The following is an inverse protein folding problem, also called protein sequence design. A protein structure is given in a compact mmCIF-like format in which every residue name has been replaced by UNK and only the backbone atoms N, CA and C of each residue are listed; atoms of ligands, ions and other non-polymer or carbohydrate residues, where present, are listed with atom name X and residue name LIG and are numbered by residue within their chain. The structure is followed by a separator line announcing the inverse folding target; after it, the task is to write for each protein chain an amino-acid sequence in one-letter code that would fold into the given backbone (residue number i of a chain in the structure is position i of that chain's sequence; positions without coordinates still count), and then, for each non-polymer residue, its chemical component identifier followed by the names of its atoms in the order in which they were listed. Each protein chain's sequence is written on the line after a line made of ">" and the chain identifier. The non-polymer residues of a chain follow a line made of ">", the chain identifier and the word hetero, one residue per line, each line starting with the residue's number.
data_IF_995351204262
#
_entry.id   IF_995351204262
#
_cell.length_a   1.000
_cell.length_b   1.000
_cell.length_c   1.000
_cell.angle_alpha   90.00
_cell.angle_beta   90.00
_cell.angle_gamma   90.00
#
_symmetry.space_group_name_H-M   'P 1'
#
loop_
_entity.id
_entity.type
_entity.pdbx_description
1 polymer ?
#
# COMPACT_ATOMS: atom_id res chain seq x y z
N UNK A 1 3.49 1.94 -15.00
CA UNK A 1 3.23 0.38 -15.01
C UNK A 1 2.06 0.51 -15.44
N UNK A 2 1.47 -0.71 -16.28
CA UNK A 2 0.11 -0.74 -16.39
C UNK A 2 -0.45 -1.40 -15.05
N UNK A 3 0.07 -2.13 -13.77
CA UNK A 3 -0.09 -2.81 -12.50
C UNK A 3 -0.02 -1.64 -11.56
N UNK A 4 0.28 -0.22 -11.91
CA UNK A 4 0.13 1.02 -11.24
C UNK A 4 -1.04 1.41 -11.58
N UNK A 5 -1.33 1.60 -12.67
CA UNK A 5 -2.92 2.35 -12.77
C UNK A 5 -3.73 1.52 -12.48
N UNK A 6 -3.46 -0.07 -12.91
CA UNK A 6 -5.15 -0.58 -11.98
C UNK A 6 -5.29 -0.62 -10.42
N UNK A 7 -4.47 -0.77 -9.90
CA UNK A 7 -4.23 -0.45 -8.83
C UNK A 7 -5.06 1.04 -8.61
N UNK A 8 -4.67 2.25 -8.68
CA UNK A 8 -4.99 3.11 -8.57
C UNK A 8 -6.50 3.55 -8.90
N UNK A 9 -7.18 2.75 -10.38
CA UNK A 9 -8.38 2.38 -10.10
C UNK A 9 -8.97 2.02 -9.70
N UNK A 10 -8.78 0.79 -8.99
CA UNK A 10 -9.12 0.15 -7.81
C UNK A 10 -9.46 0.97 -6.31
N UNK A 11 -8.50 1.79 -6.24
CA UNK A 11 -8.75 3.07 -5.45
C UNK A 11 -9.74 3.75 -5.41
N UNK A 12 -9.60 4.40 -6.59
CA UNK A 12 -10.48 5.72 -6.89
C UNK A 12 -12.13 4.61 -7.18
N UNK A 13 -12.38 3.78 -7.13
CA UNK A 13 -13.69 3.00 -7.11
C UNK A 13 -13.83 2.70 -5.29
N UNK A 14 -12.90 2.45 -4.88
CA UNK A 14 -13.29 2.51 -3.46
C UNK A 14 -13.67 3.69 -2.91
N UNK A 15 -13.20 4.61 -3.26
CA UNK A 15 -13.38 6.49 -3.19
C UNK A 15 -14.43 7.04 -3.17
N UNK A 16 -14.99 6.58 -4.55
CA UNK A 16 -16.32 6.42 -5.00
C UNK A 16 -17.59 5.87 -3.84
N UNK A 17 -17.11 5.11 -3.54
CA UNK A 17 -18.06 4.39 -2.20
C UNK A 17 -18.06 5.03 -0.38
N UNK A 18 -17.11 6.02 -0.71
CA UNK A 18 -17.13 6.28 0.47
C UNK A 18 -17.64 7.62 0.27
N UNK A 19 -17.89 8.79 -0.65
CA UNK A 19 -18.00 9.92 -1.47
C UNK A 19 -16.90 10.80 -0.71
N UNK A 20 -15.50 10.07 -0.83
CA UNK A 20 -14.44 10.94 -0.85
C UNK A 20 -14.19 11.75 0.52
N UNK A 21 -15.19 11.09 1.45
CA UNK A 21 -14.91 11.50 2.96
C UNK A 21 -13.45 11.31 3.39
N UNK A 22 -12.82 12.07 4.04
CA UNK A 22 -11.16 12.29 4.33
C UNK A 22 -10.71 12.16 5.50
N UNK A 23 -11.49 11.30 6.66
CA UNK A 23 -10.94 11.75 7.96
C UNK A 23 -9.80 11.57 8.54
N UNK A 24 -9.89 12.01 9.77
CA UNK A 24 -8.32 12.23 9.89
C UNK A 24 -7.39 11.22 10.41
N UNK A 25 -8.31 9.99 10.37
CA UNK A 25 -7.88 8.97 11.15
C UNK A 25 -7.49 7.91 10.10
N UNK A 26 -6.55 7.77 9.59
CA UNK A 26 -5.78 6.96 9.07
C UNK A 26 -5.77 5.10 8.91
N UNK A 27 -4.73 5.13 7.83
CA UNK A 27 -4.12 3.52 8.32
C UNK A 27 -3.24 3.89 9.09
N UNK A 28 -2.84 2.53 10.21
CA UNK A 28 -1.90 2.56 11.70
C UNK A 28 -0.44 3.05 11.26
N UNK A 29 0.01 4.07 11.77
CA UNK A 29 1.64 4.76 11.64
C UNK A 29 2.77 3.55 11.43
N UNK A 30 1.97 2.51 12.80
CA UNK A 30 3.25 1.54 12.78
C UNK A 30 4.40 1.21 11.76
N UNK A 31 5.14 0.98 12.27
CA UNK A 31 6.22 0.36 10.68
C UNK A 31 6.12 1.43 9.68
N UNK A 32 5.83 2.71 9.71
CA UNK A 32 5.24 3.26 8.22
C UNK A 32 6.43 3.86 7.63
N UNK A 33 6.71 3.66 6.20
CA UNK A 33 8.46 4.12 5.53
C UNK A 33 8.32 5.38 6.66
N UNK A 34 9.66 5.80 6.86
CA UNK A 34 10.04 7.26 7.52
C UNK A 34 10.08 8.15 5.90
N UNK A 35 10.72 8.12 4.85
CA UNK A 35 10.22 8.65 3.75
C UNK A 35 8.78 9.14 3.67
N UNK A 36 7.69 8.18 3.90
CA UNK A 36 6.07 8.67 3.80
C UNK A 36 5.53 9.39 4.88
N UNK A 37 6.36 9.31 5.93
CA UNK A 37 5.89 10.23 7.15
C UNK A 37 6.44 11.78 7.46
N UNK A 38 7.59 11.63 6.81
CA UNK A 38 8.28 12.48 6.70
C UNK A 38 7.46 13.73 5.55
N UNK A 39 6.61 12.87 4.62
CA UNK A 39 6.48 13.30 3.06
C UNK A 39 5.01 13.95 3.54
N UNK A 40 4.13 13.08 4.72
CA UNK A 40 3.00 13.64 5.23
C UNK A 40 2.82 14.58 6.07
N UNK A 41 3.96 14.86 6.38
CA UNK A 41 3.84 16.12 7.51
C UNK A 41 4.60 17.53 6.51
N UNK A 42 4.76 17.04 5.60
CA UNK A 42 4.81 18.83 4.39
C UNK A 42 4.43 18.38 2.86
N UNK A 43 3.58 17.30 2.80
CA UNK A 43 2.78 16.81 1.46
C UNK A 43 2.81 18.54 0.60
N UNK A 44 2.14 19.58 1.34
CA UNK A 44 2.06 21.03 0.78
C UNK A 44 3.23 21.54 0.27
N UNK A 45 4.25 21.17 0.67
CA UNK A 45 5.20 22.41 0.27
C UNK A 45 6.52 21.54 0.00
N UNK A 46 6.84 20.12 -0.35
CA UNK A 46 8.09 19.41 -0.42
C UNK A 46 7.57 18.55 -1.76
N UNK A 47 8.45 18.12 -2.32
CA UNK A 47 8.67 17.33 -3.63
C UNK A 47 9.15 15.81 -2.90
N UNK A 48 9.04 14.80 -3.46
CA UNK A 48 8.94 13.51 -4.02
C UNK A 48 10.63 13.18 -3.21
N UNK A 49 10.62 12.04 -2.32
CA UNK A 49 11.81 11.95 -1.34
C UNK A 49 13.13 12.01 -2.63
N UNK A 50 14.57 11.83 -2.18
CA UNK A 50 15.25 11.97 -3.34
C UNK A 50 15.49 10.33 -3.18
N UNK A 51 15.42 9.67 -4.70
CA UNK A 51 15.73 8.43 -4.89
C UNK A 51 17.37 8.06 -5.86
N UNK A 52 18.15 9.09 -5.48
CA UNK A 52 19.19 8.93 -6.19
C UNK A 52 20.30 8.24 -4.77
N UNK A 53 19.99 8.14 -3.71
CA UNK A 53 20.25 7.88 -2.25
C UNK A 53 20.97 6.48 -2.78
N UNK A 54 22.32 5.87 -2.06
CA UNK A 54 22.48 4.97 -2.14
C UNK A 54 21.87 4.50 -1.35
N UNK A 55 21.49 2.74 -2.11
CA UNK A 55 20.74 1.72 -1.27
C UNK A 55 18.82 2.14 -0.55
N UNK A 56 18.73 3.65 -1.27
CA UNK A 56 17.21 3.82 -0.63
C UNK A 56 16.59 3.11 -0.94
N UNK A 57 16.10 2.21 -2.54
CA UNK A 57 14.93 1.64 -2.84
C UNK A 57 14.86 0.33 -2.03
N UNK A 58 16.54 -0.19 -1.74
CA UNK A 58 16.67 -1.65 -1.19
C UNK A 58 15.63 -1.82 0.34
N UNK A 59 16.11 -0.12 0.81
CA UNK A 59 15.70 0.29 2.32
C UNK A 59 14.35 0.24 2.27
N UNK A 60 13.62 1.03 1.61
CA UNK A 60 12.59 1.54 1.42
C UNK A 60 11.57 0.55 0.76
N UNK A 61 11.60 -0.59 0.10
CA UNK A 61 10.77 -2.03 -0.57
C UNK A 61 10.75 -2.39 0.75
N UNK A 62 11.57 -2.73 1.68
CA UNK A 62 11.92 -3.44 3.01
C UNK A 62 10.97 -2.65 4.31
N UNK A 63 11.07 -1.63 4.75
CA UNK A 63 10.21 -0.66 4.91
C UNK A 63 8.70 -0.79 4.86
N UNK A 64 8.77 -0.49 3.43
CA UNK A 64 7.34 -0.85 2.87
C UNK A 64 6.33 -2.06 3.10
N UNK A 65 7.34 -3.33 2.88
CA UNK A 65 7.17 -4.66 3.42
C UNK A 65 6.14 -4.68 4.50
N UNK A 66 7.15 -4.38 5.08
CA UNK A 66 7.08 -4.32 6.90
C UNK A 66 5.80 -3.55 7.57
N UNK A 67 5.81 -2.18 6.78
CA UNK A 67 4.50 -1.39 7.09
C UNK A 67 3.27 -2.54 6.37
N UNK A 68 3.67 -2.84 5.17
CA UNK A 68 1.96 -3.35 4.55
C UNK A 68 1.63 -4.67 5.71
N UNK A 69 2.61 -6.04 6.23
CA UNK A 69 2.33 -6.91 7.01
C UNK A 69 1.58 -6.37 8.48
N UNK A 70 2.30 -5.34 8.88
CA UNK A 70 2.01 -4.87 10.08
C UNK A 70 0.37 -4.36 10.17
N UNK A 71 -0.12 -3.51 9.15
CA UNK A 71 -1.61 -3.46 8.62
C UNK A 71 -2.60 -4.49 8.00
N UNK A 72 -1.98 -5.82 7.71
CA UNK A 72 -3.17 -6.71 7.68
C UNK A 72 -4.09 -7.17 8.95
N UNK A 73 -4.60 -7.53 8.94
CA UNK A 73 -6.40 -8.48 9.83
C UNK A 73 -5.65 -9.66 10.32
N UNK A 74 -5.96 -9.71 11.42
CA UNK A 74 -5.16 -10.94 12.40
C UNK A 74 -5.21 -12.35 11.58
N UNK A 75 -6.54 -12.80 10.76
CA UNK A 75 -7.18 -13.95 9.85
C UNK A 75 -6.29 -14.04 8.88
N UNK A 76 -5.09 -12.73 8.52
CA UNK A 76 -4.41 -13.20 7.45
C UNK A 76 -2.80 -13.62 7.62
N UNK A 77 -2.79 -14.07 9.22
CA UNK A 77 -1.74 -14.36 9.86
C UNK A 77 -0.67 -14.38 8.97
N UNK A 78 0.12 -13.40 8.41
CA UNK A 78 1.58 -13.69 7.64
C UNK A 78 2.83 -13.74 9.08
N UNK A 79 3.33 -14.66 8.55
CA UNK A 79 4.64 -15.22 9.27
C UNK A 79 5.74 -14.21 9.20
N UNK A 80 6.46 -13.71 10.47
CA UNK A 80 7.58 -12.79 10.71
C UNK A 80 8.32 -12.78 9.45
N UNK A 81 8.51 -12.34 8.76
CA UNK A 81 9.39 -11.76 7.72
C UNK A 81 9.21 -12.33 6.49
N UNK A 82 8.12 -13.32 6.58
CA UNK A 82 7.21 -13.82 5.17
C UNK A 82 6.76 -12.73 4.06
N UNK A 83 6.83 -12.76 3.05
CA UNK A 83 5.80 -11.53 2.18
C UNK A 83 4.79 -12.53 1.74
N UNK A 84 3.55 -11.94 2.11
CA UNK A 84 2.08 -12.54 1.55
C UNK A 84 2.27 -13.07 0.35
N UNK A 85 1.58 -14.68 0.58
CA UNK A 85 1.47 -15.30 -0.49
C UNK A 85 -0.41 -14.98 -1.21
N UNK A 86 -1.09 -14.90 -2.08
CA UNK A 86 -1.97 -14.29 -2.46
C UNK A 86 -3.13 -14.70 -1.68
N UNK A 87 -4.20 -14.13 -0.99
CA UNK A 87 -4.78 -14.50 0.53
C UNK A 87 -6.05 -15.35 0.08
N UNK A 88 -6.67 -16.21 0.24
CA UNK A 88 -7.73 -16.99 0.15
C UNK A 88 -8.97 -15.50 0.68
N UNK A 89 -9.33 -14.89 0.25
CA UNK A 89 -10.63 -14.26 0.92
C UNK A 89 -11.84 -14.71 1.16
N UNK A 90 -12.19 -15.86 0.89
CA UNK A 90 -13.55 -16.96 0.63
C UNK A 90 -14.39 -16.64 2.07
N UNK A 91 -13.29 -16.78 3.39
CA UNK A 91 -13.58 -16.92 4.61
C UNK A 91 -13.93 -16.17 5.51
N UNK A 92 -13.75 -14.90 5.63
CA UNK A 92 -13.51 -14.06 7.02
C UNK A 92 -13.89 -12.12 6.49
N UNK A 93 -15.63 -12.44 7.26
CA UNK A 93 -16.45 -10.84 6.84
C UNK A 93 -15.86 -9.96 7.88
N UNK A 94 -15.38 -10.59 9.14
CA UNK A 94 -15.45 -9.58 10.40
C UNK A 94 -14.52 -8.40 10.63
N UNK A 95 -13.07 -8.17 10.29
CA UNK A 95 -11.93 -7.72 10.69
C UNK A 95 -11.46 -6.82 9.34
N UNK A 96 -12.06 -6.55 8.52
CA UNK A 96 -11.83 -5.59 7.18
C UNK A 96 -11.55 -3.99 8.11
N UNK A 97 -11.94 -4.14 8.82
CA UNK A 97 -12.17 -2.53 10.27
C UNK A 97 -10.87 -1.61 10.32
N UNK A 98 -9.73 -2.28 10.15
CA UNK A 98 -8.40 -1.95 10.13
C UNK A 98 -7.92 -1.63 9.04
N UNK A 99 -8.40 -2.32 7.98
CA UNK A 99 -8.04 -1.70 6.35
C UNK A 99 -8.94 -0.98 5.88
N UNK A 100 -10.25 -0.46 6.69
CA UNK A 100 -11.26 0.00 5.62
C UNK A 100 -11.06 1.42 6.27
N UNK A 101 -10.13 2.27 5.45
CA UNK A 101 -9.61 3.55 5.94
C UNK A 101 -9.59 4.21 4.67
N UNK A 102 -10.49 5.52 4.45
CA UNK A 102 -10.91 6.32 3.04
C UNK A 102 -9.77 7.52 3.21
N UNK A 103 -9.57 8.37 1.82
CA UNK A 103 -9.09 9.24 2.16
C UNK A 103 -7.79 9.27 1.94
N UNK A 104 -6.97 10.19 2.21
CA UNK A 104 -5.69 10.61 2.01
C UNK A 104 -4.85 9.94 2.87
N UNK A 105 -4.94 10.14 4.08
CA UNK A 105 -4.64 9.14 5.47
C UNK A 105 -4.90 7.24 4.96
N UNK A 106 -6.14 7.08 4.54
CA UNK A 106 -6.09 5.61 3.92
C UNK A 106 -4.77 4.99 3.46
N UNK A 107 -5.53 4.48 1.97
CA UNK A 107 -4.72 3.28 0.98
C UNK A 107 -3.85 4.27 0.16
N UNK A 108 -4.20 5.73 0.00
CA UNK A 108 -3.69 6.91 -0.54
C UNK A 108 -1.89 6.92 -0.53
N UNK A 109 -1.43 6.53 1.05
CA UNK A 109 -0.30 6.29 1.55
C UNK A 109 0.69 5.64 0.67
N UNK A 110 0.00 4.07 0.56
CA UNK A 110 0.85 2.68 -0.09
C UNK A 110 0.63 3.11 -1.58
N UNK A 111 -0.60 3.70 -2.29
CA UNK A 111 -0.37 4.11 -3.60
C UNK A 111 0.94 5.07 -4.19
N UNK A 112 1.30 6.10 -2.91
CA UNK A 112 2.35 6.97 -2.94
C UNK A 112 3.45 5.90 -3.17
N UNK A 113 3.68 5.16 -2.15
CA UNK A 113 5.31 4.38 -1.85
C UNK A 113 5.16 3.58 -2.78
N UNK A 114 4.44 2.73 -3.69
CA UNK A 114 4.25 1.95 -5.09
C UNK A 114 4.95 2.88 -6.27
N UNK A 115 4.33 4.16 -6.04
CA UNK A 115 5.01 5.18 -6.84
C UNK A 115 6.18 5.43 -6.65
N UNK A 116 6.54 6.01 -5.31
CA UNK A 116 7.98 6.16 -5.30
C UNK A 116 9.42 4.80 -5.46
N UNK A 117 8.79 3.90 -5.05
CA UNK A 117 9.20 2.34 -5.65
C UNK A 117 9.71 1.84 -6.44
N UNK A 118 9.06 2.50 -7.59
CA UNK A 118 8.97 2.60 -8.90
C UNK A 118 10.02 3.47 -9.81
N UNK A 119 9.52 4.92 -9.56
CA UNK A 119 10.66 5.81 -9.55
C UNK A 119 11.98 5.72 -9.01
N UNK A 120 12.23 5.02 -7.87
CA UNK A 120 13.35 4.57 -7.79
C UNK A 120 14.57 3.24 -8.44
N UNK A 121 13.36 2.75 -8.73
CA UNK A 121 13.85 1.33 -9.57
C UNK A 121 14.34 2.12 -10.99
N UNK A 122 13.56 2.73 -11.64
CA UNK A 122 13.60 3.34 -12.83
C UNK A 122 14.96 4.37 -12.53
N UNK A 123 15.93 4.73 -11.45
CA UNK A 123 16.90 6.09 -11.19
C UNK A 123 18.27 4.70 -10.95
N UNK A 124 18.05 3.45 -10.85
CA UNK A 124 18.87 2.35 -10.22
C UNK A 124 19.73 1.86 -11.38
N UNK A 125 21.25 1.69 -11.72
CA UNK A 125 22.13 0.94 -12.70
C UNK A 125 22.19 -0.11 -12.61
N UNK A 126 22.19 -0.75 -11.15
CA UNK A 126 22.23 -2.29 -10.93
C UNK A 126 21.45 -3.17 -11.47
N UNK A 127 21.38 -4.30 -11.59
CA UNK A 127 20.70 -6.03 -11.51
C UNK A 127 18.78 -5.20 -10.85
N UNK A 128 18.33 -4.91 -11.27
CA UNK A 128 16.91 -4.84 -10.38
C UNK A 128 16.13 -5.96 -10.48
N UNK A 129 15.97 -6.38 -11.27
CA UNK A 129 15.08 -7.50 -11.93
C UNK A 129 14.38 -8.18 -10.52
N UNK A 130 14.60 -8.74 -9.18
CA UNK A 130 14.49 -8.94 -8.20
C UNK A 130 13.34 -8.17 -7.47
N UNK A 131 13.73 -6.71 -7.32
CA UNK A 131 13.11 -5.59 -6.68
C UNK A 131 12.45 -4.86 -7.62
N UNK A 132 12.10 -5.54 -8.95
CA UNK A 132 10.77 -5.33 -9.99
C UNK A 132 9.80 -6.29 -9.88
N UNK A 133 10.28 -7.42 -9.91
CA UNK A 133 9.40 -9.10 -9.59
C UNK A 133 8.16 -8.41 -8.23
N UNK A 134 9.46 -7.96 -7.16
CA UNK A 134 9.02 -7.40 -6.07
C UNK A 134 8.10 -6.51 -5.53
N UNK A 135 8.28 -5.62 -6.53
CA UNK A 135 7.43 -4.13 -6.23
C UNK A 135 5.76 -4.91 -6.93
N UNK A 136 6.22 -6.02 -8.00
CA UNK A 136 4.82 -6.39 -8.86
C UNK A 136 4.05 -7.11 -7.76
N UNK A 137 4.81 -8.17 -7.00
CA UNK A 137 3.92 -8.60 -5.76
C UNK A 137 3.37 -7.96 -4.75
N UNK A 138 4.04 -6.34 -4.55
CA UNK A 138 3.27 -5.87 -3.64
C UNK A 138 2.48 -5.29 -3.95
N UNK A 139 1.80 -4.71 -5.29
CA UNK A 139 1.10 -4.28 -6.22
C UNK A 139 0.00 -5.25 -6.26
N UNK A 140 0.53 -6.55 -6.14
CA UNK A 140 -1.17 -7.51 -6.74
C UNK A 140 -0.80 -7.64 -5.36
N UNK A 141 -0.55 -8.12 -4.10
CA UNK A 141 -1.22 -8.09 -3.24
C UNK A 141 -2.09 -7.17 -2.06
N UNK A 142 -1.55 -5.48 -2.25
CA UNK A 142 -2.71 -4.20 -1.91
C UNK A 142 -3.61 -4.33 -2.96
N UNK A 143 -3.61 -4.80 -4.07
CA UNK A 143 -4.47 -4.66 -4.74
C UNK A 143 -5.70 -5.81 -5.12
N UNK A 144 -5.35 -7.21 -4.24
CA UNK A 144 -6.05 -8.40 -4.02
C UNK A 144 -6.76 -8.24 -2.38
N UNK A 145 -6.51 -7.19 -1.75
CA UNK A 145 -6.58 -7.19 -0.32
C UNK A 145 -7.74 -5.76 -0.40
N UNK A 146 -7.42 -5.02 -1.32
CA UNK A 146 -7.99 -3.72 -2.17
C UNK A 146 -9.75 -3.99 -2.74
N UNK A 147 -9.38 -5.32 -3.57
CA UNK A 147 -10.75 -5.81 -4.03
C UNK A 147 -11.82 -6.67 -2.90
N UNK A 148 -11.18 -7.21 -1.93
CA UNK A 148 -11.71 -7.80 -1.10
C UNK A 148 -12.11 -6.97 -0.02
N UNK A 149 -11.85 -6.07 0.42
CA UNK A 149 -12.21 -4.33 1.08
C UNK A 149 -13.94 -4.25 0.35
N UNK A 150 -13.32 -4.16 -1.45
CA UNK A 150 -14.28 -3.50 -1.84
C UNK A 150 -15.49 -4.54 -1.61
N UNK A 151 -15.24 -5.79 -2.25
CA UNK A 151 -16.64 -7.02 -2.04
C UNK A 151 -17.44 -7.24 -0.33
N UNK A 152 -16.24 -6.60 0.48
CA UNK A 152 -16.81 -6.78 2.17
C UNK A 152 -17.36 -5.23 2.26
N UNK A 153 -17.38 -4.52 1.40
CA UNK A 153 -18.33 -3.08 1.82
C UNK A 153 -19.84 -3.13 0.96
N UNK A 154 -19.50 -4.19 -0.31
CA UNK A 154 -20.95 -4.15 -0.37
C UNK A 154 -21.64 -5.32 -0.27
N UNK A 155 -20.91 -6.30 0.69
CA UNK A 155 -22.08 -6.98 1.45
C UNK A 155 -22.19 -6.60 3.06
N UNK A 156 -21.89 -5.57 3.61
CA UNK A 156 -22.51 -4.91 4.58
C UNK A 156 -23.37 -3.77 4.19
N UNK A 157 -23.82 -3.43 2.75
CA UNK A 157 -24.51 -2.20 2.48
C UNK A 157 -26.16 -2.56 2.17
N UNK A 158 -26.21 -4.23 2.08
CA UNK A 158 -27.42 -4.98 1.99
C UNK A 158 -28.02 -5.23 3.12
#
# INVERSE_FOLDING_TARGET
>A
GVEYRDIVSKWLNLERTTTWESPLLGLKPESRPNALSAWQKKRYSTREPDFSAIGFITSFSAEVWKWWISLQPEWRRIAPREKPSSPDLKVVRTEWILLDKKGVNGWFGLLVCMKWWRLGLNRMTEEQEELKRDWVRAIHDISVMMDGLVAYRASIGQ
#
